data_IF_841577867273
#
_entry.id   IF_841577867273
#
_cell.length_a   1.000
_cell.length_b   1.000
_cell.length_c   1.000
_cell.angle_alpha   90.00
_cell.angle_beta   90.00
_cell.angle_gamma   90.00
#
_symmetry.space_group_name_H-M   'P 1'
#
loop_
_entity.id
_entity.type
_entity.pdbx_description
1 polymer ?
#
# COMPACT_ATOMS: atom_id res chain seq x y z
N UNK A 1 49.51 30.66 22.39
CA UNK A 1 48.55 30.35 23.65
C UNK A 1 47.16 30.84 23.46
N UNK A 2 45.94 30.16 23.60
CA UNK A 2 44.99 30.93 23.47
C UNK A 2 43.82 29.48 23.21
N UNK A 3 44.29 28.69 24.14
CA UNK A 3 43.23 27.13 23.69
C UNK A 3 41.50 27.77 24.46
N UNK A 4 40.44 28.30 23.33
CA UNK A 4 39.38 28.23 24.06
C UNK A 4 38.32 27.02 23.84
N UNK A 5 38.33 26.52 25.44
CA UNK A 5 37.76 25.60 25.62
C UNK A 5 36.32 25.18 25.20
N UNK A 6 36.34 24.07 24.35
CA UNK A 6 35.09 23.13 24.26
C UNK A 6 34.87 22.50 25.41
N UNK A 7 33.93 23.14 25.78
CA UNK A 7 32.91 22.89 26.78
C UNK A 7 32.55 21.22 27.05
N UNK A 8 33.41 20.58 28.08
CA UNK A 8 33.06 18.97 28.26
C UNK A 8 31.59 18.71 28.71
N UNK A 9 30.72 19.56 28.57
CA UNK A 9 29.31 19.25 29.16
C UNK A 9 28.49 18.44 28.51
N UNK A 10 28.18 17.71 28.57
CA UNK A 10 27.07 16.57 27.90
C UNK A 10 26.18 17.35 27.61
N UNK A 11 25.48 16.99 26.39
CA UNK A 11 23.94 17.96 25.91
C UNK A 11 22.99 17.96 27.19
N UNK A 12 22.38 18.79 27.20
CA UNK A 12 21.52 18.63 28.36
C UNK A 12 20.28 17.19 27.94
N UNK A 13 20.12 16.57 28.97
CA UNK A 13 19.21 15.47 28.75
C UNK A 13 18.29 15.87 28.70
N UNK A 14 17.03 17.02 28.15
CA UNK A 14 16.18 16.85 27.98
C UNK A 14 15.13 16.46 26.79
N UNK A 15 16.12 15.45 25.90
CA UNK A 15 15.45 14.21 24.72
C UNK A 15 15.36 13.31 25.36
N UNK A 16 15.57 12.77 26.29
CA UNK A 16 15.86 11.54 26.87
C UNK A 16 14.77 10.67 28.10
N UNK A 17 13.82 11.61 28.47
CA UNK A 17 12.59 11.44 29.54
C UNK A 17 11.67 10.46 28.07
N UNK A 18 12.09 9.64 27.42
CA UNK A 18 11.04 8.56 26.95
C UNK A 18 10.94 7.73 28.90
N UNK A 19 9.56 8.28 29.39
CA UNK A 19 9.30 8.04 30.49
C UNK A 19 8.62 6.50 30.92
N UNK A 20 9.33 5.24 30.58
CA UNK A 20 8.85 4.36 30.68
C UNK A 20 8.08 3.74 32.09
N UNK A 21 7.17 4.30 32.70
CA UNK A 21 6.20 3.97 33.20
C UNK A 21 4.88 3.28 32.88
N UNK A 22 4.99 1.89 32.81
CA UNK A 22 3.56 1.43 32.79
C UNK A 22 2.61 1.60 33.93
N UNK A 23 1.88 2.04 33.83
CA UNK A 23 0.77 1.11 34.31
C UNK A 23 -0.56 2.75 33.95
N UNK A 24 -1.51 2.48 33.21
CA UNK A 24 -3.28 2.44 33.03
C UNK A 24 -3.18 3.97 32.96
N UNK A 25 -2.88 4.82 31.76
CA UNK A 25 -2.70 6.59 31.78
C UNK A 25 -3.91 6.90 30.49
N UNK A 26 -4.63 6.81 31.11
CA UNK A 26 -5.87 7.93 30.66
C UNK A 26 -5.80 8.43 29.72
N UNK A 27 -7.41 8.31 28.59
CA UNK A 27 -7.86 9.42 27.77
C UNK A 27 -7.72 10.69 27.91
N UNK A 28 -6.24 11.23 28.74
CA UNK A 28 -6.47 12.42 28.92
C UNK A 28 -5.36 12.54 29.13
N UNK A 29 -4.44 12.96 27.63
CA UNK A 29 -3.00 13.77 27.43
C UNK A 29 -3.45 14.52 25.59
N UNK A 30 -4.47 14.68 25.34
CA UNK A 30 -4.65 15.60 24.50
C UNK A 30 -4.97 16.54 25.05
N UNK A 31 -4.05 17.80 24.51
CA UNK A 31 -4.38 19.26 24.40
C UNK A 31 -5.40 19.91 24.57
N UNK A 32 -6.51 20.42 25.48
CA UNK A 32 -7.75 20.21 25.65
C UNK A 32 -8.29 21.04 23.83
N UNK A 33 -7.59 21.92 23.20
CA UNK A 33 -7.63 22.56 22.27
C UNK A 33 -7.37 21.25 20.98
N UNK A 34 -7.07 19.99 21.03
CA UNK A 34 -6.55 19.87 20.24
C UNK A 34 -7.69 17.76 20.34
N UNK A 35 -8.51 17.72 21.01
CA UNK A 35 -9.67 16.60 21.47
C UNK A 35 -10.42 16.74 20.62
N UNK A 36 -10.82 17.80 20.14
CA UNK A 36 -12.44 17.91 19.55
C UNK A 36 -12.02 17.39 18.09
N UNK A 37 -10.43 17.57 17.41
CA UNK A 37 -10.38 17.45 15.96
C UNK A 37 -10.51 16.00 16.04
N UNK A 38 -9.76 14.82 17.02
CA UNK A 38 -9.89 13.60 16.38
C UNK A 38 -11.23 13.13 16.92
N UNK A 39 -12.17 13.71 17.15
CA UNK A 39 -13.87 13.38 18.04
C UNK A 39 -14.64 13.73 16.53
N UNK A 40 -14.08 14.85 15.69
CA UNK A 40 -14.55 14.99 14.59
C UNK A 40 -13.97 14.11 13.15
N UNK A 41 -12.98 14.00 13.51
CA UNK A 41 -12.65 12.84 12.14
C UNK A 41 -12.62 11.07 12.66
N UNK A 42 -13.17 11.17 13.40
CA UNK A 42 -13.53 9.58 14.02
C UNK A 42 -15.29 9.20 14.27
N UNK A 43 -15.63 8.29 13.81
CA UNK A 43 -17.05 8.36 13.74
C UNK A 43 -17.23 7.68 15.00
N UNK A 44 -17.98 7.79 16.07
CA UNK A 44 -18.82 7.40 17.04
C UNK A 44 -18.72 5.66 17.17
N UNK A 45 -19.02 5.13 16.04
CA UNK A 45 -19.10 3.71 16.24
C UNK A 45 -17.46 3.08 16.12
N UNK A 46 -16.66 3.70 15.46
CA UNK A 46 -15.56 3.34 15.59
C UNK A 46 -14.48 3.12 16.75
N UNK A 47 -14.30 2.06 17.53
CA UNK A 47 -13.69 1.11 18.73
C UNK A 47 -12.34 1.83 18.73
N UNK A 48 -11.61 2.74 19.05
CA UNK A 48 -10.20 2.73 19.08
C UNK A 48 -9.26 2.71 19.74
N UNK A 49 -8.54 1.84 20.06
CA UNK A 49 -8.19 1.73 21.55
C UNK A 49 -7.22 2.88 22.18
N UNK A 50 -6.67 3.38 21.24
CA UNK A 50 -5.77 4.27 21.46
C UNK A 50 -5.43 5.17 20.20
N UNK A 51 -5.30 6.71 20.66
CA UNK A 51 -5.26 8.08 19.81
C UNK A 51 -4.25 8.96 19.36
N UNK A 52 -3.48 9.24 18.56
CA UNK A 52 -2.27 10.21 18.27
C UNK A 52 -2.50 11.30 19.41
N UNK A 53 -1.29 11.38 20.33
CA UNK A 53 -1.23 12.32 21.30
C UNK A 53 -1.34 13.77 21.25
N UNK A 54 -0.59 14.10 19.84
CA UNK A 54 -0.85 15.16 18.75
C UNK A 54 -1.70 15.48 17.38
N UNK A 55 -1.63 16.75 17.03
CA UNK A 55 -1.57 16.91 15.82
C UNK A 55 -0.67 16.32 14.83
N UNK A 56 0.42 16.42 14.90
CA UNK A 56 1.54 16.20 14.46
C UNK A 56 1.56 14.63 13.72
N UNK A 57 1.34 14.35 15.00
CA UNK A 57 1.43 12.03 14.71
C UNK A 57 0.61 12.00 14.16
N UNK A 58 -1.00 12.66 14.25
CA UNK A 58 -1.50 12.04 13.19
C UNK A 58 -1.16 12.58 11.87
N UNK A 59 -0.88 13.81 11.19
CA UNK A 59 -0.73 14.19 10.31
C UNK A 59 0.66 12.84 9.52
N UNK A 60 1.66 12.74 10.49
CA UNK A 60 2.25 11.73 10.10
C UNK A 60 1.79 10.41 9.70
N UNK A 61 0.98 9.94 10.29
CA UNK A 61 -0.03 8.82 10.28
C UNK A 61 -1.18 9.13 8.69
N UNK A 62 -1.48 9.92 8.83
CA UNK A 62 -2.17 10.02 7.74
C UNK A 62 -1.45 9.76 6.08
N UNK A 63 -0.43 11.03 6.38
CA UNK A 63 0.45 11.18 5.13
C UNK A 63 1.31 9.93 4.71
N UNK A 64 1.70 8.99 6.05
CA UNK A 64 2.23 8.02 5.69
C UNK A 64 1.27 6.42 5.08
N UNK A 65 0.07 6.72 5.87
CA UNK A 65 -1.13 5.54 5.07
C UNK A 65 -2.02 6.31 3.87
N UNK A 66 -1.83 7.44 3.00
CA UNK A 66 -1.82 7.74 1.90
C UNK A 66 -0.61 7.42 0.85
N UNK A 67 0.51 7.57 1.33
CA UNK A 67 1.50 7.05 0.42
C UNK A 67 1.83 5.67 0.03
N UNK A 68 1.86 4.96 1.06
CA UNK A 68 1.55 3.47 1.56
C UNK A 68 0.33 3.02 -0.04
N UNK A 69 -0.75 3.83 0.29
CA UNK A 69 -1.95 3.75 -0.89
C UNK A 69 -2.06 3.73 -2.38
N UNK A 70 -0.83 5.38 -2.06
CA UNK A 70 -0.46 5.47 -3.51
C UNK A 70 0.58 4.81 -4.19
N UNK A 71 1.33 4.12 -3.50
CA UNK A 71 2.50 3.81 -4.37
C UNK A 71 2.58 2.26 -4.73
N UNK A 72 1.80 1.69 -3.80
CA UNK A 72 1.55 -0.17 -3.54
C UNK A 72 1.87 -0.51 -1.85
N UNK A 73 0.97 -1.44 -1.62
CA UNK A 73 1.33 -2.22 -0.17
C UNK A 73 2.75 -2.64 -0.56
N UNK A 74 3.20 -3.17 -1.59
CA UNK A 74 4.56 -3.51 -1.41
C UNK A 74 5.70 -2.48 -0.97
N UNK A 75 5.07 -0.74 -0.67
CA UNK A 75 5.98 0.24 -0.48
C UNK A 75 5.78 -0.10 1.31
N UNK A 76 4.90 -0.11 1.47
CA UNK A 76 4.74 -0.78 3.49
C UNK A 76 5.13 -1.43 3.64
N UNK A 77 5.33 -2.64 2.70
CA UNK A 77 6.54 -3.72 3.03
C UNK A 77 7.70 -3.50 3.24
N UNK A 78 8.36 -2.19 2.22
CA UNK A 78 10.06 -1.88 2.65
C UNK A 78 10.05 -1.25 3.70
N UNK A 79 9.23 -0.16 3.89
CA UNK A 79 9.06 0.42 5.33
C UNK A 79 9.29 -0.23 6.30
N UNK A 80 8.13 -1.00 6.86
CA UNK A 80 8.64 -2.64 7.56
C UNK A 80 10.02 -3.34 7.41
N UNK A 81 10.67 -3.29 6.83
CA UNK A 81 11.74 -3.86 6.71
C UNK A 81 12.86 -3.37 6.79
N UNK A 82 12.80 -2.03 7.17
CA UNK A 82 13.71 -1.25 7.25
C UNK A 82 13.58 -0.21 8.55
N UNK A 83 14.70 -0.68 9.44
CA UNK A 83 14.76 -0.70 11.26
C UNK A 83 14.91 0.70 11.22
N UNK A 84 15.84 1.14 10.17
CA UNK A 84 16.30 2.70 10.51
C UNK A 84 14.66 3.68 10.39
N UNK A 85 13.58 2.85 9.09
CA UNK A 85 12.42 3.67 9.23
C UNK A 85 11.61 3.63 9.97
N UNK A 86 11.92 2.39 10.52
CA UNK A 86 10.65 1.53 11.43
C UNK A 86 10.41 2.50 12.76
N UNK A 87 12.25 2.69 13.51
CA UNK A 87 12.22 3.64 14.66
C UNK A 87 11.69 4.84 14.39
N UNK A 88 11.91 5.41 12.86
CA UNK A 88 10.59 6.99 12.78
C UNK A 88 9.58 6.67 12.64
N UNK A 89 8.75 5.56 12.27
CA UNK A 89 7.66 5.45 11.97
C UNK A 89 6.94 4.01 13.37
N UNK A 90 7.37 3.91 14.07
CA UNK A 90 6.98 3.22 15.00
C UNK A 90 5.72 2.06 15.05
N UNK A 91 4.63 2.81 14.51
CA UNK A 91 3.25 2.80 14.27
C UNK A 91 2.92 1.87 13.42
N UNK A 92 4.14 1.65 12.10
CA UNK A 92 3.87 0.34 11.42
C UNK A 92 3.80 -0.92 11.84
N UNK A 93 4.52 -0.97 13.00
CA UNK A 93 5.31 -2.46 13.70
C UNK A 93 3.19 -2.75 14.07
N UNK A 94 3.46 -4.12 13.89
CA UNK A 94 2.03 -4.35 14.63
C UNK A 94 1.90 -3.89 16.38
N UNK A 95 2.55 -4.39 17.04
CA UNK A 95 2.85 -4.43 18.32
C UNK A 95 2.72 -2.60 18.85
N UNK A 96 2.63 -1.68 18.17
CA UNK A 96 2.76 -0.20 18.33
C UNK A 96 1.09 -0.10 18.90
N UNK A 97 1.00 0.42 19.63
CA UNK A 97 -0.51 1.23 20.53
C UNK A 97 -1.15 1.98 18.61
N UNK A 98 -0.72 3.02 17.78
CA UNK A 98 -1.19 3.33 17.00
C UNK A 98 -0.95 2.99 15.78
N UNK A 99 -1.40 1.16 15.38
CA UNK A 99 -1.12 0.31 14.79
C UNK A 99 -2.53 0.57 14.22
N UNK A 100 -3.69 0.35 14.83
CA UNK A 100 -5.01 0.04 14.51
C UNK A 100 -5.63 1.39 14.52
N UNK A 101 -5.28 2.32 14.77
CA UNK A 101 -5.18 3.45 14.30
C UNK A 101 -4.62 3.91 12.93
N UNK A 102 -3.50 3.53 12.44
CA UNK A 102 -2.91 3.72 11.58
C UNK A 102 -3.61 2.90 10.39
N UNK A 103 -3.85 1.63 10.59
CA UNK A 103 -5.07 0.82 9.71
C UNK A 103 -6.28 1.42 9.32
N UNK A 104 -7.24 1.26 10.35
CA UNK A 104 -8.21 2.83 10.69
C UNK A 104 -7.89 3.86 9.44
N UNK A 105 -6.89 4.51 9.59
CA UNK A 105 -6.56 5.63 8.52
C UNK A 105 -6.88 5.56 7.48
N UNK A 106 -5.83 3.97 7.14
CA UNK A 106 -5.27 3.40 5.66
C UNK A 106 -6.92 3.20 4.93
N UNK A 107 -8.13 2.31 5.78
CA UNK A 107 -9.08 2.25 5.21
C UNK A 107 -10.33 3.57 5.15
N UNK A 108 -10.04 4.87 5.56
CA UNK A 108 -10.51 5.98 5.17
C UNK A 108 -10.09 7.02 5.13
N UNK A 109 -8.91 7.21 3.77
CA UNK A 109 -8.56 7.85 3.17
C UNK A 109 -8.57 8.93 2.94
N UNK A 110 -10.16 8.95 2.38
CA UNK A 110 -11.23 10.02 1.93
C UNK A 110 -11.52 11.32 3.01
N UNK A 111 -10.98 11.22 4.48
CA UNK A 111 -11.14 12.21 5.22
C UNK A 111 -9.76 12.29 5.42
N UNK A 112 -9.49 14.33 4.65
CA UNK A 112 -8.58 14.39 5.08
C UNK A 112 -8.47 15.54 6.13
N UNK A 113 -7.43 15.22 7.19
CA UNK A 113 -7.79 16.57 8.46
C UNK A 113 -7.35 18.04 7.97
N UNK A 114 -7.24 18.18 6.48
CA UNK A 114 -6.56 19.79 5.61
C UNK A 114 -8.66 20.11 5.40
N UNK A 115 -9.49 18.96 4.89
CA UNK A 115 -10.73 19.23 5.01
C UNK A 115 -11.59 19.58 5.95
N UNK A 116 -11.06 18.67 6.81
CA UNK A 116 -12.43 18.46 8.42
C UNK A 116 -11.80 19.89 9.16
N UNK A 117 -10.62 20.01 9.33
CA UNK A 117 -10.14 21.09 10.37
C UNK A 117 -9.04 22.00 10.14
N UNK A 118 -9.43 22.73 8.69
CA UNK A 118 -8.56 23.14 8.07
C UNK A 118 -7.92 24.48 8.93
N UNK A 119 -8.87 24.78 10.26
CA UNK A 119 -8.12 25.73 11.27
C UNK A 119 -7.47 25.39 12.50
N UNK A 120 -7.06 24.12 12.39
CA UNK A 120 -6.09 23.77 13.70
C UNK A 120 -4.88 23.87 12.84
N UNK A 121 -4.61 23.93 11.60
CA UNK A 121 -3.46 23.73 10.89
C UNK A 121 -2.87 25.36 10.78
N UNK A 122 -1.60 25.25 10.79
CA UNK A 122 -0.90 27.11 10.40
C UNK A 122 -1.04 27.14 8.91
N UNK A 123 -1.65 28.39 8.24
CA UNK A 123 -1.74 28.16 7.05
C UNK A 123 -0.42 28.61 5.83
N UNK A 124 0.55 27.93 6.23
CA UNK A 124 1.51 27.70 5.22
C UNK A 124 1.92 26.30 5.03
N UNK A 125 1.05 25.52 6.42
CA UNK A 125 1.67 24.02 6.06
C UNK A 125 0.39 23.41 5.59
N UNK A 126 -0.92 24.18 5.82
CA UNK A 126 -2.40 24.15 5.30
C UNK A 126 -2.11 24.03 3.77
N UNK A 127 -1.42 25.08 3.19
CA UNK A 127 -1.33 25.31 1.74
C UNK A 127 -0.37 23.69 0.91
N UNK A 128 0.61 23.77 1.65
CA UNK A 128 1.57 22.41 1.11
C UNK A 128 0.67 21.26 1.07
N UNK A 129 0.24 21.08 2.43
CA UNK A 129 -1.17 19.49 2.59
C UNK A 129 -1.82 19.77 1.18
N UNK A 130 -2.84 20.96 1.03
CA UNK A 130 -3.25 21.25 -0.11
C UNK A 130 -2.52 20.87 -1.67
N UNK A 131 -1.13 21.11 -1.75
CA UNK A 131 -0.59 21.21 -2.86
C UNK A 131 -0.35 19.86 -2.88
N UNK A 132 0.34 18.73 -2.03
CA UNK A 132 0.52 17.07 -2.07
C UNK A 132 -1.06 17.02 -2.66
N UNK A 133 -2.22 17.15 -1.63
CA UNK A 133 -3.19 16.85 -2.10
C UNK A 133 -3.70 16.45 -3.60
N UNK A 134 -3.49 18.03 -4.21
CA UNK A 134 -3.32 18.35 -5.80
C UNK A 134 -2.64 16.80 -6.40
N UNK A 135 -1.45 17.28 -6.05
CA UNK A 135 -0.34 16.23 -6.99
C UNK A 135 -0.78 14.45 -6.78
N UNK A 136 -1.66 14.05 -5.38
CA UNK A 136 -2.04 13.33 -4.93
C UNK A 136 -3.06 12.44 -6.27
N UNK A 137 -4.09 13.45 -6.35
CA UNK A 137 -5.12 13.63 -7.28
C UNK A 137 -4.77 13.18 -8.74
N UNK A 138 -3.75 13.82 -9.10
CA UNK A 138 -3.43 13.89 -10.82
C UNK A 138 -2.51 12.76 -10.27
N UNK A 139 -1.47 12.26 -9.97
CA UNK A 139 -0.70 10.75 -10.04
C UNK A 139 -2.61 9.59 -10.49
N UNK A 140 -3.14 9.16 -9.00
CA UNK A 140 -4.47 8.52 -9.42
C UNK A 140 -5.01 8.79 -10.69
N UNK A 141 -5.49 9.78 -10.78
CA UNK A 141 -6.31 9.60 -12.59
C UNK A 141 -5.11 9.37 -13.63
N UNK A 142 -3.54 9.72 -13.57
CA UNK A 142 -2.65 9.27 -14.43
C UNK A 142 -2.53 7.49 -14.47
N UNK A 143 -2.79 6.86 -13.24
CA UNK A 143 -2.58 5.50 -13.17
C UNK A 143 -3.97 4.85 -13.50
N UNK A 144 -5.04 5.72 -13.76
CA UNK A 144 -6.50 4.58 -13.65
C UNK A 144 -6.63 5.27 -14.96
N UNK A 145 -5.71 6.08 -15.75
CA UNK A 145 -5.93 6.25 -17.05
C UNK A 145 -5.18 5.50 -17.98
N UNK A 146 -3.91 4.93 -17.66
CA UNK A 146 -2.81 3.86 -18.08
C UNK A 146 -3.73 2.27 -18.14
N UNK A 147 -4.12 2.16 -16.93
CA UNK A 147 -4.83 0.92 -16.70
C UNK A 147 -6.25 0.76 -17.05
N UNK A 148 -7.71 1.67 -17.65
CA UNK A 148 -8.01 1.27 -18.81
C UNK A 148 -7.51 1.50 -19.99
N UNK A 149 -6.47 2.14 -20.51
CA UNK A 149 -5.99 1.90 -21.78
C UNK A 149 -5.54 0.28 -21.80
N UNK A 150 -4.66 -0.34 -20.64
CA UNK A 150 -4.18 -0.95 -20.71
C UNK A 150 -5.19 -2.93 -20.88
N UNK A 151 -6.24 -2.77 -19.99
CA UNK A 151 -7.54 -3.26 -20.00
C UNK A 151 -8.35 -3.58 -20.96
N UNK A 152 -8.14 -2.09 -22.05
CA UNK A 152 -9.07 -2.22 -23.57
C UNK A 152 -8.24 -2.67 -24.61
N UNK A 153 -7.06 -2.41 -24.76
CA UNK A 153 -6.05 -2.94 -25.22
C UNK A 153 -5.73 -4.65 -25.33
N UNK A 154 -5.92 -5.57 -24.00
CA UNK A 154 -5.67 -6.93 -23.76
C UNK A 154 -7.15 -7.39 -24.02
N UNK A 155 -8.28 -6.42 -23.80
CA UNK A 155 -10.06 -6.78 -24.29
C UNK A 155 -9.67 -6.94 -25.94
N UNK A 156 -9.24 -5.93 -26.53
CA UNK A 156 -9.14 -6.19 -27.95
C UNK A 156 -8.28 -7.26 -28.49
N UNK A 157 -7.22 -7.62 -27.93
CA UNK A 157 -6.07 -8.41 -28.05
C UNK A 157 -7.07 -10.11 -28.22
N UNK A 158 -7.52 -10.37 -27.23
CA UNK A 158 -8.78 -11.51 -26.87
C UNK A 158 -9.58 -11.34 -27.89
N UNK A 159 -10.40 -10.52 -28.38
CA UNK A 159 -11.18 -10.61 -29.36
C UNK A 159 -11.14 -11.02 -30.85
N UNK A 160 -9.87 -9.92 -30.71
CA UNK A 160 -8.98 -10.20 -32.50
C UNK A 160 -7.97 -11.99 -32.19
N UNK A 161 -8.11 -12.60 -31.32
CA UNK A 161 -7.50 -13.57 -31.32
C UNK A 161 -8.75 -14.71 -31.00
N UNK A 162 -9.64 -14.28 -30.93
CA UNK A 162 -10.87 -15.20 -31.20
C UNK A 162 -11.68 -14.83 -32.52
N UNK A 163 -11.74 -13.93 -33.12
CA UNK A 163 -12.07 -13.63 -34.46
C UNK A 163 -10.89 -14.69 -35.34
N UNK A 164 -10.02 -14.27 -35.31
CA UNK A 164 -8.65 -14.97 -35.98
C UNK A 164 -9.23 -16.95 -35.93
N UNK A 165 -9.31 -17.42 -35.09
CA UNK A 165 -9.45 -18.67 -34.68
C UNK A 165 -10.92 -18.83 -35.37
N UNK A 166 -11.83 -18.01 -35.41
CA UNK A 166 -12.85 -18.78 -36.06
C UNK A 166 -13.16 -18.79 -37.49
N UNK A 167 -11.51 -17.74 -38.42
CA UNK A 167 -11.72 -17.71 -39.43
C UNK A 167 -10.39 -18.54 -39.68
N UNK A 168 -10.05 -19.43 -39.10
CA UNK A 168 -9.07 -20.12 -39.01
C UNK A 168 -9.91 -21.76 -38.85
N UNK A 169 -11.30 -21.85 -37.97
CA UNK A 169 -12.54 -23.12 -38.29
C UNK A 169 -12.79 -23.24 -39.66
N UNK A 170 -12.95 -22.07 -40.28
CA UNK A 170 -13.21 -22.00 -41.78
C UNK A 170 -12.51 -22.58 -42.75
N UNK A 171 -11.14 -22.39 -43.00
CA UNK A 171 -9.67 -22.89 -43.73
C UNK A 171 -9.23 -24.08 -42.91
N UNK A 172 -9.65 -25.13 -43.58
CA UNK A 172 -8.89 -26.37 -42.91
C UNK A 172 -7.48 -26.26 -42.64
N UNK A 173 -6.66 -25.63 -42.01
CA UNK A 173 -5.14 -25.75 -42.17
C UNK A 173 -4.68 -26.14 -41.49
N UNK A 174 -3.79 -27.42 -41.66
CA UNK A 174 -3.10 -28.07 -41.30
C UNK A 174 -1.74 -26.88 -40.72
N UNK A 175 -1.96 -27.38 -39.21
CA UNK A 175 -1.40 -26.77 -38.63
C UNK A 175 0.05 -27.36 -38.14
N UNK A 176 1.32 -27.09 -38.00
CA UNK A 176 2.24 -27.55 -37.11
C UNK A 176 1.97 -28.73 -35.77
N UNK A 177 1.55 -27.88 -34.86
CA UNK A 177 1.02 -28.29 -34.10
C UNK A 177 0.01 -30.04 -33.93
N UNK A 178 -1.39 -29.50 -35.11
CA UNK A 178 -1.85 -30.99 -35.59
C UNK A 178 -1.57 -31.58 -36.37
N UNK A 179 0.04 -31.70 -36.93
CA UNK A 179 0.38 -32.50 -37.79
C UNK A 179 1.31 -33.09 -36.31
N UNK A 180 2.29 -32.45 -35.63
CA UNK A 180 2.87 -33.04 -34.43
C UNK A 180 1.96 -33.82 -33.61
N UNK A 181 0.50 -33.86 -33.01
CA UNK A 181 -0.30 -34.64 -32.20
C UNK A 181 -0.64 -35.78 -33.29
N UNK A 182 -0.94 -35.31 -34.55
CA UNK A 182 -1.17 -36.35 -35.52
C UNK A 182 -0.01 -37.69 -35.67
N UNK A 183 1.04 -37.12 -35.65
CA UNK A 183 2.06 -38.08 -35.77
C UNK A 183 2.63 -38.45 -34.14
N UNK A 184 2.09 -38.15 -33.26
CA UNK A 184 2.45 -39.00 -31.94
C UNK A 184 0.85 -39.91 -31.67
N UNK A 185 -0.16 -40.00 -32.39
CA UNK A 185 -1.10 -40.67 -32.80
C UNK A 185 -1.06 -41.51 -33.56
N UNK A 186 0.15 -41.81 -34.56
CA UNK A 186 0.38 -42.87 -35.42
C UNK A 186 1.60 -44.17 -34.85
N UNK A 187 1.88 -43.54 -33.84
CA UNK A 187 3.05 -44.61 -33.01
C UNK A 187 2.10 -45.80 -31.98
N UNK A 188 1.02 -45.69 -32.07
CA UNK A 188 0.42 -46.66 -31.65
C UNK A 188 0.12 -48.25 -32.57
N UNK A 189 1.52 -48.70 -32.44
CA UNK A 189 1.61 -49.61 -33.39
C UNK A 189 0.66 -51.22 -32.75
N UNK A 190 -0.23 -51.25 -33.61
CA UNK A 190 -1.16 -52.56 -33.74
C UNK A 190 0.04 -53.81 -33.47
N UNK A 191 -0.20 -54.15 -32.43
CA UNK A 191 0.20 -55.87 -31.83
C UNK A 191 -0.91 -56.48 -32.26
N UNK A 192 -0.36 -57.16 -33.70
CA UNK A 192 -1.19 -58.42 -34.07
C UNK A 192 -0.22 -59.61 -33.33
N UNK A 193 -1.08 -60.42 -32.45
CA UNK A 193 -0.87 -61.71 -32.24
C UNK A 193 -0.39 -62.85 -33.28
N UNK A 194 0.82 -62.96 -33.72
CA UNK A 194 1.60 -64.12 -34.45
C UNK A 194 0.94 -65.56 -33.32
N UNK A 195 -0.09 -66.36 -33.65
CA UNK A 195 -0.22 -67.36 -33.62
C UNK A 195 -0.11 -68.17 -34.27
N UNK A 196 1.48 -68.99 -34.14
CA UNK A 196 2.36 -70.09 -34.79
C UNK A 196 1.65 -71.29 -34.48
N UNK A 197 1.33 -71.52 -36.10
CA UNK A 197 0.87 -73.25 -36.30
C UNK A 197 2.51 -73.70 -36.29
N UNK A 198 2.53 -74.36 -35.90
CA UNK A 198 3.62 -75.82 -36.54
C UNK A 198 3.04 -76.84 -36.35
N UNK A 199 3.35 -77.35 -37.21
CA UNK A 199 3.08 -78.80 -38.00
C UNK A 199 4.77 -79.90 -37.29
#
# INVERSE_FOLDING_TARGET
MNDEYFNNEPPPGILNDFDNNEASLDYYNLSENERPIFSSYISSTEKLKYLPKTLREHIIIEYTATFAILESDIVEFYLKLDNDLLIKFPFLHVDHPLHEYYEYIKTNTKKRIVDVCPNAISEPLRDLLLYVQKLEKEKMIKHETKTKMLEEKQANALKEAKDKTRKTKQKGDQSYSSLFLKYMESDEESFEKDTTKTS
#
